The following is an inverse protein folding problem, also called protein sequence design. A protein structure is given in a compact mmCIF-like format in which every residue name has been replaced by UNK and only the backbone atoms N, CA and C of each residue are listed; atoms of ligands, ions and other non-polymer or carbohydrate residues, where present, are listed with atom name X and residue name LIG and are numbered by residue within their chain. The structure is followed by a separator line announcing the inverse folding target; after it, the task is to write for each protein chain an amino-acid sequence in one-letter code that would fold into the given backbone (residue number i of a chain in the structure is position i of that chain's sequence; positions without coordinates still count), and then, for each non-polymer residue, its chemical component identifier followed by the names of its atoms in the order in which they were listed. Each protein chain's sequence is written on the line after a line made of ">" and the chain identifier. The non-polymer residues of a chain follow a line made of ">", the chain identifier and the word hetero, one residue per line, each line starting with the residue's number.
data_IF_922547263970
#
_entry.id   IF_922547263970
#
_cell.length_a   1.000
_cell.length_b   1.000
_cell.length_c   1.000
_cell.angle_alpha   90.00
_cell.angle_beta   90.00
_cell.angle_gamma   90.00
#
_symmetry.space_group_name_H-M   'P 1'
#
loop_
_entity.id
_entity.type
_entity.pdbx_description
1 polymer ?
#
# COMPACT_ATOMS: atom_id res chain seq x y z
N UNK A 1 37.00 -1.86 40.42
CA UNK A 1 36.05 -2.23 39.90
C UNK A 1 34.68 -0.83 39.68
N UNK A 2 35.20 -0.08 40.18
CA UNK A 2 34.07 1.55 39.93
C UNK A 2 34.79 1.67 38.52
N UNK A 3 35.35 2.17 37.88
CA UNK A 3 35.84 2.33 36.35
C UNK A 3 34.79 0.97 35.70
N UNK A 4 35.01 0.18 35.92
CA UNK A 4 34.30 -0.96 35.42
C UNK A 4 32.43 -1.07 35.01
N UNK A 5 32.12 -0.35 36.28
CA UNK A 5 30.67 -0.42 36.22
C UNK A 5 30.40 0.77 35.41
N UNK A 6 30.86 2.12 35.68
CA UNK A 6 30.57 3.42 34.74
C UNK A 6 30.52 2.93 33.14
N UNK A 7 32.02 1.99 32.83
CA UNK A 7 32.06 1.63 31.58
C UNK A 7 30.71 0.43 31.16
N UNK A 8 30.61 -0.13 31.90
CA UNK A 8 29.28 -1.25 31.58
C UNK A 8 28.05 0.05 31.74
N UNK A 9 27.88 0.84 32.44
CA UNK A 9 26.71 1.47 32.33
C UNK A 9 26.57 2.75 31.27
N UNK A 10 27.84 3.17 30.68
CA UNK A 10 28.02 3.88 29.69
C UNK A 10 27.71 3.10 28.29
N UNK A 11 28.34 1.72 28.38
CA UNK A 11 27.90 0.32 27.16
C UNK A 11 26.66 0.52 27.23
N UNK A 12 25.64 0.03 28.13
CA UNK A 12 24.36 -0.14 28.09
C UNK A 12 23.55 0.97 27.40
N UNK A 13 23.79 2.31 28.19
CA UNK A 13 23.25 3.64 27.72
C UNK A 13 23.37 3.89 26.12
N UNK A 14 24.86 3.49 25.89
CA UNK A 14 25.54 4.18 23.97
C UNK A 14 24.40 3.13 23.28
N UNK A 15 24.48 1.68 23.54
CA UNK A 15 23.43 0.81 22.40
C UNK A 15 21.95 1.40 22.59
N UNK A 16 21.68 1.06 23.42
CA UNK A 16 19.90 2.17 23.99
C UNK A 16 19.88 2.93 23.05
N UNK A 17 20.88 3.83 23.28
CA UNK A 17 21.02 5.44 22.51
C UNK A 17 20.97 4.59 20.62
N UNK A 18 21.76 4.41 20.38
CA UNK A 18 22.38 3.97 19.13
C UNK A 18 20.61 3.11 18.54
N UNK A 19 20.00 2.48 19.14
CA UNK A 19 19.20 1.76 18.86
C UNK A 19 18.09 2.28 18.49
N UNK A 20 17.88 3.10 19.08
CA UNK A 20 16.34 4.16 18.88
C UNK A 20 16.49 4.95 18.24
N UNK A 21 18.07 5.42 17.98
CA UNK A 21 18.10 6.18 16.88
C UNK A 21 18.25 5.18 15.45
N UNK A 22 18.84 4.33 15.49
CA UNK A 22 19.01 3.36 14.08
C UNK A 22 16.90 3.05 13.51
N UNK A 23 16.49 2.65 14.83
CA UNK A 23 14.90 3.15 14.32
C UNK A 23 13.77 4.11 14.23
N UNK A 24 14.31 5.48 14.72
CA UNK A 24 13.97 6.25 14.61
C UNK A 24 14.38 7.01 12.95
N UNK A 25 15.46 6.56 12.40
CA UNK A 25 16.14 7.27 11.50
C UNK A 25 15.87 6.27 10.12
N UNK A 26 15.34 4.67 10.29
CA UNK A 26 14.72 3.69 9.57
C UNK A 26 12.96 4.19 9.61
N UNK A 27 12.50 4.28 10.75
CA UNK A 27 10.98 5.21 10.14
C UNK A 27 11.03 6.38 9.76
N UNK A 28 11.90 7.08 9.56
CA UNK A 28 11.88 8.64 9.22
C UNK A 28 12.04 8.15 7.34
N UNK A 29 12.90 7.16 6.98
CA UNK A 29 13.11 6.88 5.95
C UNK A 29 11.95 6.46 5.56
N UNK A 30 11.43 5.50 6.18
CA UNK A 30 9.69 5.05 5.27
C UNK A 30 8.84 5.74 5.41
N UNK A 31 8.78 6.64 5.75
CA UNK A 31 8.00 7.74 5.78
C UNK A 31 8.16 8.92 4.46
N UNK A 32 9.19 8.65 4.08
CA UNK A 32 9.73 10.11 3.18
C UNK A 32 9.07 9.43 1.96
N UNK A 33 8.68 10.52 1.25
CA UNK A 33 7.71 10.69 -0.21
C UNK A 33 8.62 10.01 -1.19
N UNK A 34 8.37 9.05 -2.09
CA UNK A 34 8.70 8.24 -2.90
C UNK A 34 9.61 10.12 -3.65
N UNK A 35 10.57 9.49 -4.42
CA UNK A 35 11.55 10.78 -4.71
C UNK A 35 10.54 10.87 -6.23
N UNK A 36 10.40 12.52 -6.23
CA UNK A 36 10.17 12.96 -7.44
C UNK A 36 10.41 13.01 -8.48
N UNK A 37 10.72 11.43 -9.06
CA UNK A 37 11.12 11.44 -10.48
C UNK A 37 10.36 12.39 -11.54
N UNK A 38 10.84 13.09 -11.95
CA UNK A 38 9.99 14.05 -12.95
C UNK A 38 10.13 13.42 -14.27
N UNK A 39 8.63 12.79 -14.05
CA UNK A 39 8.17 12.17 -15.32
C UNK A 39 8.35 13.34 -16.56
N UNK A 40 9.22 13.63 -17.59
CA UNK A 40 9.32 14.17 -18.78
C UNK A 40 7.52 13.93 -19.21
N UNK A 41 7.44 14.99 -19.47
CA UNK A 41 5.84 14.91 -20.03
C UNK A 41 5.85 15.01 -21.39
N UNK A 42 5.52 14.08 -21.95
CA UNK A 42 5.27 13.86 -23.53
C UNK A 42 4.06 15.00 -24.00
N UNK A 43 4.33 16.03 -24.70
CA UNK A 43 3.38 16.77 -25.08
C UNK A 43 2.21 16.22 -25.76
N UNK A 44 1.13 16.82 -25.26
CA UNK A 44 -0.74 16.20 -25.20
C UNK A 44 -0.43 16.32 -26.91
N UNK A 45 -0.02 15.66 -27.49
CA UNK A 45 -0.42 15.58 -29.24
C UNK A 45 -2.45 14.59 -29.50
N UNK A 46 -3.05 15.76 -29.72
CA UNK A 46 -4.38 15.61 -29.68
C UNK A 46 -5.07 14.57 -30.55
N UNK A 47 -5.34 13.64 -29.88
CA UNK A 47 -6.40 12.45 -30.30
C UNK A 47 -7.10 12.05 -29.51
N UNK A 48 -8.10 11.57 -29.18
CA UNK A 48 -8.52 11.46 -28.25
C UNK A 48 -9.10 9.80 -27.67
N UNK A 49 -7.88 9.50 -26.97
CA UNK A 49 -7.96 8.55 -25.84
C UNK A 49 -7.22 8.65 -24.50
N UNK A 50 -8.38 8.03 -23.52
CA UNK A 50 -8.21 8.43 -21.95
C UNK A 50 -7.20 7.21 -21.69
N UNK A 51 -5.68 8.11 -21.43
CA UNK A 51 -5.06 6.51 -21.22
C UNK A 51 -5.45 6.57 -19.32
N UNK A 52 -6.34 5.24 -19.05
CA UNK A 52 -6.36 4.85 -17.65
C UNK A 52 -4.98 4.67 -16.65
N UNK A 53 -4.88 5.43 -16.15
CA UNK A 53 -3.20 4.75 -15.15
C UNK A 53 -3.35 3.65 -14.90
N UNK A 54 -2.54 2.41 -15.06
CA UNK A 54 -2.25 1.33 -14.86
C UNK A 54 -2.09 1.43 -12.91
N UNK A 55 -2.55 1.02 -12.50
CA UNK A 55 -1.98 0.75 -10.77
C UNK A 55 -0.78 0.01 -11.29
N UNK A 56 0.38 -0.61 -11.02
CA UNK A 56 1.19 -1.15 -10.87
C UNK A 56 0.64 -2.87 -9.87
N UNK A 57 0.59 -3.76 -10.21
CA UNK A 57 0.31 -5.10 -9.14
C UNK A 57 0.96 -5.22 -8.21
N UNK A 58 0.61 -5.52 -6.83
CA UNK A 58 1.53 -6.52 -5.97
C UNK A 58 1.60 -8.19 -6.38
N UNK A 59 2.87 -8.17 -6.97
CA UNK A 59 3.09 -9.89 -6.97
C UNK A 59 2.53 -10.42 -5.34
N UNK A 60 1.21 -10.75 -5.91
CA UNK A 60 0.54 -11.90 -4.67
C UNK A 60 0.06 -12.98 -5.52
N UNK A 61 0.79 -13.73 -5.07
CA UNK A 61 -0.08 -15.53 -5.40
C UNK A 61 -1.10 -15.73 -5.98
N UNK A 62 -0.90 -16.70 -6.86
CA UNK A 62 -1.42 -17.62 -7.92
C UNK A 62 -2.66 -18.13 -7.14
N UNK A 63 -4.14 -17.65 -7.73
CA UNK A 63 -5.42 -18.24 -8.20
C UNK A 63 -6.34 -17.86 -8.58
N UNK A 64 -6.55 -18.26 -9.36
CA UNK A 64 -7.58 -19.03 -10.66
C UNK A 64 -8.69 -17.23 -11.10
N UNK A 65 -8.47 -17.59 -12.15
CA UNK A 65 -9.42 -16.12 -13.14
C UNK A 65 -10.73 -16.37 -12.03
N UNK A 66 -11.37 -15.18 -11.67
CA UNK A 66 -13.07 -15.59 -11.52
C UNK A 66 -13.53 -15.24 -12.55
N UNK A 67 -14.20 -16.83 -12.42
CA UNK A 67 -15.22 -16.82 -13.68
C UNK A 67 -16.12 -15.15 -13.58
N UNK A 68 -16.31 -14.15 -13.93
CA UNK A 68 -17.10 -13.32 -14.36
C UNK A 68 -18.54 -13.25 -14.07
N UNK A 69 -19.21 -14.14 -13.64
CA UNK A 69 -20.45 -14.87 -14.02
C UNK A 69 -22.10 -13.98 -14.14
N UNK A 70 -21.69 -13.28 -15.62
CA UNK A 70 -23.14 -12.45 -16.18
C UNK A 70 -22.54 -10.74 -16.49
N UNK A 71 -23.13 -10.16 -16.96
CA UNK A 71 -22.75 -8.60 -17.03
C UNK A 71 -23.85 -8.15 -15.88
N UNK A 72 -23.29 -6.62 -15.68
CA UNK A 72 -24.14 -5.82 -14.72
C UNK A 72 -25.41 -6.15 -14.87
N UNK A 73 -25.93 -6.64 -13.14
CA UNK A 73 -27.17 -6.45 -12.84
C UNK A 73 -27.73 -5.56 -12.29
N UNK A 74 -28.99 -4.97 -13.39
CA UNK A 74 -29.44 -3.62 -13.09
C UNK A 74 -30.49 -3.92 -11.98
N UNK A 75 -31.11 -5.19 -11.84
CA UNK A 75 -32.02 -5.07 -10.93
C UNK A 75 -31.24 -5.04 -9.32
N UNK A 76 -29.84 -5.72 -9.75
CA UNK A 76 -29.37 -5.74 -7.99
C UNK A 76 -28.53 -4.38 -7.93
N UNK A 77 -28.68 -3.19 -9.00
CA UNK A 77 -28.50 -1.98 -8.52
C UNK A 77 -29.46 -1.59 -7.83
N UNK A 78 -30.78 -1.59 -8.66
CA UNK A 78 -32.22 -1.02 -8.08
C UNK A 78 -32.42 -1.11 -7.03
N UNK A 79 -32.19 -2.73 -6.34
CA UNK A 79 -32.48 -3.20 -5.09
C UNK A 79 -30.95 -2.46 -3.84
N UNK A 80 -29.92 -2.61 -4.38
CA UNK A 80 -29.04 -1.47 -3.25
C UNK A 80 -29.67 0.22 -3.42
N UNK A 81 -30.15 0.46 -4.22
CA UNK A 81 -30.47 2.06 -4.24
C UNK A 81 -31.96 1.62 -3.53
N UNK A 82 -32.55 0.96 -3.48
CA UNK A 82 -33.73 0.76 -2.46
C UNK A 82 -32.83 0.28 -1.20
N UNK A 83 -31.67 0.28 -0.96
CA UNK A 83 -31.18 -0.58 0.57
C UNK A 83 -31.54 -1.74 0.88
N UNK A 84 -31.82 -2.65 -0.40
CA UNK A 84 -31.70 -3.76 0.10
C UNK A 84 -30.51 -4.35 0.17
N UNK A 85 -30.48 -5.07 1.29
CA UNK A 85 -29.09 -6.18 1.31
C UNK A 85 -28.47 -6.84 0.02
N UNK A 86 -27.24 -6.63 -0.07
CA UNK A 86 -26.95 -7.52 -1.20
C UNK A 86 -26.59 -8.93 -0.78
N UNK A 87 -27.16 -10.30 -1.25
CA UNK A 87 -26.99 -11.55 -0.70
C UNK A 87 -26.30 -11.82 -2.15
N UNK A 88 -25.01 -13.00 -1.63
CA UNK A 88 -24.52 -13.45 -2.56
C UNK A 88 -25.73 -14.40 -3.71
N UNK A 89 -25.48 -14.86 -4.87
CA UNK A 89 -26.25 -15.63 -5.75
C UNK A 89 -26.36 -17.10 -5.40
N UNK A 90 -27.13 -17.21 -4.41
CA UNK A 90 -27.73 -18.56 -4.14
C UNK A 90 -27.53 -19.45 -5.81
N UNK A 91 -26.73 -20.30 -5.45
CA UNK A 91 -26.34 -21.53 -6.12
C UNK A 91 -27.51 -22.53 -6.12
N UNK A 92 -28.48 -22.42 -7.28
CA UNK A 92 -29.28 -23.40 -7.78
C UNK A 92 -28.27 -24.05 -8.90
#
# INVERSE_FOLDING_TARGET
>A
MRILRFLAGASVAGLSTLTIGFVAADRLSHLAPPPVVAKATPEPSATGSIAVPKPEAPVAAVKAPPKIPNGFDTERLHALMRGDPILPPSKR
#
